data_IF_507695326952
#
_entry.id   IF_507695326952
#
_cell.length_a   1.000
_cell.length_b   1.000
_cell.length_c   1.000
_cell.angle_alpha   90.00
_cell.angle_beta   90.00
_cell.angle_gamma   90.00
#
_symmetry.space_group_name_H-M   'P 1'
#
loop_
_entity.id
_entity.type
_entity.pdbx_description
1 polymer ?
#
# COMPACT_ATOMS: atom_id res chain seq x y z
N UNK A 1 9.05 20.24 -5.00
CA UNK A 1 8.88 20.08 -3.66
C UNK A 1 7.47 18.65 -3.92
N UNK A 2 8.04 17.28 -3.77
CA UNK A 2 8.83 17.42 -2.18
C UNK A 2 9.53 15.75 -2.26
N UNK A 3 10.58 14.90 -2.37
CA UNK A 3 11.00 13.82 -2.49
C UNK A 3 11.16 13.81 -0.92
N UNK A 4 10.81 12.93 -0.25
CA UNK A 4 10.32 12.66 0.89
C UNK A 4 11.85 11.13 0.89
N UNK A 5 12.33 11.00 1.50
CA UNK A 5 13.37 10.06 1.38
C UNK A 5 13.39 8.82 2.40
N UNK A 6 11.53 8.73 2.51
CA UNK A 6 10.89 7.57 3.50
C UNK A 6 9.63 7.24 2.37
N UNK A 7 10.29 6.72 1.33
CA UNK A 7 9.08 5.52 1.01
C UNK A 7 8.04 5.12 1.91
N UNK A 8 6.54 6.15 2.38
CA UNK A 8 5.79 5.44 3.49
C UNK A 8 5.39 4.09 2.78
N UNK A 9 4.78 3.20 3.87
CA UNK A 9 4.17 2.52 3.45
C UNK A 9 2.63 2.61 3.02
N UNK A 10 2.13 2.47 1.66
CA UNK A 10 0.96 2.80 0.89
C UNK A 10 0.08 2.32 2.41
N UNK A 11 -1.12 2.96 2.56
CA UNK A 11 -2.38 2.35 3.61
C UNK A 11 -3.69 1.69 2.39
N UNK A 12 -3.80 1.00 2.81
CA UNK A 12 -5.22 -0.46 2.07
C UNK A 12 -6.36 0.89 2.55
N UNK A 13 -7.32 1.02 0.95
CA UNK A 13 -8.20 1.69 1.43
C UNK A 13 -9.15 1.01 2.11
N UNK A 14 -10.73 1.91 3.05
CA UNK A 14 -11.25 1.34 3.62
C UNK A 14 -12.28 0.70 2.87
N UNK A 15 -12.83 -0.56 3.18
CA UNK A 15 -13.41 -1.50 2.53
C UNK A 15 -14.93 -0.80 2.60
N UNK A 16 -15.59 0.04 1.77
CA UNK A 16 -17.08 -0.09 1.65
C UNK A 16 -18.11 -1.03 2.89
N UNK A 17 -18.62 -0.44 3.58
CA UNK A 17 -20.17 -1.43 4.55
C UNK A 17 -21.10 -1.83 3.73
N UNK A 18 -21.34 -2.95 3.83
CA UNK A 18 -22.89 -3.40 3.35
C UNK A 18 -23.69 -2.68 3.38
N UNK A 19 -24.32 -1.45 4.35
CA UNK A 19 -25.11 -0.47 4.11
C UNK A 19 -24.89 0.44 2.86
N UNK A 20 -23.47 0.92 2.68
CA UNK A 20 -22.96 1.99 1.83
C UNK A 20 -23.08 1.48 -0.26
N UNK A 21 -22.94 -0.03 0.11
CA UNK A 21 -23.45 -0.94 -1.51
C UNK A 21 -25.27 -1.09 -1.26
N UNK A 22 -25.43 -0.11 -2.05
CA UNK A 22 -26.24 -0.34 -2.76
C UNK A 22 -27.69 -1.40 -3.06
N UNK A 23 -26.07 -2.59 -3.24
CA UNK A 23 -26.73 -4.00 -4.12
C UNK A 23 -27.69 -3.99 -5.11
N UNK A 24 -28.35 -3.05 -5.73
CA UNK A 24 -29.66 -2.85 -6.84
C UNK A 24 -29.26 -2.06 -8.08
N UNK A 25 -27.48 -1.74 -8.33
CA UNK A 25 -27.20 -1.16 -9.54
C UNK A 25 -27.43 -0.07 -9.61
N UNK A 26 -26.78 0.57 -7.97
CA UNK A 26 -26.64 2.21 -8.40
C UNK A 26 -25.91 2.77 -9.39
N UNK A 27 -26.11 4.05 -10.27
CA UNK A 27 -25.57 4.58 -10.77
C UNK A 27 -24.04 5.11 -10.86
N UNK A 28 -23.23 4.98 -9.60
CA UNK A 28 -22.28 5.11 -8.81
C UNK A 28 -22.28 4.00 -8.06
N UNK A 29 -21.14 2.60 -8.33
CA UNK A 29 -20.75 1.68 -7.18
C UNK A 29 -19.62 1.87 -6.71
N UNK A 30 -20.05 2.58 -5.36
CA UNK A 30 -19.06 2.00 -4.42
C UNK A 30 -17.75 1.45 -4.83
N UNK A 31 -18.41 -0.45 -4.45
CA UNK A 31 -17.32 -1.56 -4.63
C UNK A 31 -16.36 -1.10 -6.03
N UNK A 32 -16.94 -0.52 -7.15
CA UNK A 32 -16.15 -0.31 -8.00
C UNK A 32 -14.67 0.83 -8.18
N UNK A 33 -15.13 1.92 -7.17
CA UNK A 33 -14.08 2.95 -6.91
C UNK A 33 -13.45 2.12 -6.18
N UNK A 34 -13.93 1.18 -4.92
CA UNK A 34 -13.36 1.00 -4.18
C UNK A 34 -11.96 -0.07 -4.65
N UNK A 35 -12.10 -1.01 -5.50
CA UNK A 35 -11.50 -2.33 -6.42
C UNK A 35 -10.71 -1.28 -6.94
N UNK A 36 -10.44 0.22 -7.87
CA UNK A 36 -10.02 1.12 -8.70
C UNK A 36 -8.51 1.46 -7.77
N UNK A 37 -8.86 1.82 -6.09
CA UNK A 37 -8.10 2.41 -5.37
C UNK A 37 -7.49 1.52 -4.57
N UNK A 38 -7.92 0.28 -4.73
CA UNK A 38 -7.47 -0.77 -3.94
C UNK A 38 -6.15 -1.60 -4.99
N UNK A 39 -6.46 -1.82 -6.39
CA UNK A 39 -5.59 -1.79 -7.51
C UNK A 39 -4.25 -0.96 -7.72
N UNK A 40 -4.62 0.52 -7.45
CA UNK A 40 -3.68 1.51 -6.94
C UNK A 40 -2.91 1.31 -6.01
N UNK A 41 -3.09 0.93 -4.85
CA UNK A 41 -2.77 0.84 -3.54
C UNK A 41 -1.80 -0.52 -3.60
N UNK A 42 -2.39 -1.69 -4.27
CA UNK A 42 -1.36 -3.06 -4.82
C UNK A 42 -0.32 -2.74 -5.61
N UNK A 43 -0.34 -1.69 -6.33
CA UNK A 43 0.89 -1.38 -7.74
C UNK A 43 1.68 -0.69 -6.53
N UNK A 44 1.05 0.37 -5.55
CA UNK A 44 2.17 1.36 -5.10
C UNK A 44 2.63 0.15 -3.56
N UNK A 45 2.16 -1.04 -3.23
CA UNK A 45 2.79 -1.73 -2.19
C UNK A 45 3.46 -2.54 -2.96
N UNK A 46 4.01 -2.61 -3.93
CA UNK A 46 4.40 -3.43 -5.01
C UNK A 46 6.15 -3.07 -5.04
N UNK A 47 5.99 -1.69 -5.79
CA UNK A 47 6.79 -0.56 -5.94
C UNK A 47 7.76 -0.78 -4.53
N UNK A 48 6.80 -0.12 -3.49
CA UNK A 48 7.54 -0.13 -1.88
C UNK A 48 7.96 -1.43 -1.60
N UNK A 49 7.68 -2.46 -1.92
CA UNK A 49 8.12 -3.85 -1.00
C UNK A 49 9.35 -3.90 -1.97
N UNK A 50 9.72 -3.50 -3.44
CA UNK A 50 11.06 -3.45 -4.34
C UNK A 50 12.13 -2.52 -3.84
N UNK A 51 11.46 -1.51 -3.32
CA UNK A 51 12.58 -0.46 -2.17
C UNK A 51 12.49 -0.87 -1.43
N UNK A 52 12.08 -1.09 -0.20
CA UNK A 52 12.50 -1.94 1.09
C UNK A 52 13.54 -2.79 1.14
N UNK A 53 13.78 -3.59 0.01
CA UNK A 53 14.00 -5.12 -0.06
C UNK A 53 15.73 -4.52 -0.57
N UNK A 54 15.68 -3.06 -1.24
CA UNK A 54 17.02 -2.82 -1.65
C UNK A 54 17.65 -1.55 -0.61
N UNK A 55 16.68 -1.19 0.25
CA UNK A 55 17.28 0.29 1.60
C UNK A 55 17.31 -0.90 2.54
N UNK A 56 17.00 -1.92 3.15
CA UNK A 56 17.25 -2.52 4.16
C UNK A 56 18.93 -3.24 4.48
N UNK A 57 19.90 -2.20 4.66
CA UNK A 57 21.20 -3.27 4.89
C UNK A 57 21.33 -3.54 5.65
N UNK A 58 21.36 -4.85 5.67
CA UNK A 58 21.38 -6.15 6.90
C UNK A 58 22.36 -5.61 8.35
N UNK A 59 22.44 -5.20 9.36
CA UNK A 59 22.77 -5.28 10.40
C UNK A 59 24.22 -5.80 10.63
N UNK A 60 25.46 -5.44 9.89
CA UNK A 60 26.50 -5.97 10.32
C UNK A 60 27.21 -6.77 11.50
N UNK A 61 26.26 -7.64 11.94
CA UNK A 61 26.56 -8.31 13.26
C UNK A 61 28.33 -7.92 13.03
N UNK A 62 28.77 -6.77 14.54
CA UNK A 62 29.89 -6.28 14.54
C UNK A 62 30.39 -8.30 15.27
N UNK A 63 31.37 -8.46 14.49
CA UNK A 63 31.76 -9.83 15.43
C UNK A 63 32.93 -9.72 16.28
N UNK A 64 32.27 -9.68 17.10
CA UNK A 64 33.76 -9.55 18.20
C UNK A 64 33.94 -11.09 18.73
N UNK A 65 35.54 -10.84 18.26
CA UNK A 65 36.97 -12.01 18.09
C UNK A 65 37.86 -11.36 17.96
N UNK A 66 38.84 -12.40 19.02
CA UNK A 66 38.45 -12.79 20.15
C UNK A 66 38.74 -12.61 21.56
#
# INVERSE_FOLDING_TARGET
MTTTPHDPQPQPPAKPGNDECCHSGCTFCVLEMYQEDLATYEDALRAWQQHQAAAVPKPRKTRKTP
#
